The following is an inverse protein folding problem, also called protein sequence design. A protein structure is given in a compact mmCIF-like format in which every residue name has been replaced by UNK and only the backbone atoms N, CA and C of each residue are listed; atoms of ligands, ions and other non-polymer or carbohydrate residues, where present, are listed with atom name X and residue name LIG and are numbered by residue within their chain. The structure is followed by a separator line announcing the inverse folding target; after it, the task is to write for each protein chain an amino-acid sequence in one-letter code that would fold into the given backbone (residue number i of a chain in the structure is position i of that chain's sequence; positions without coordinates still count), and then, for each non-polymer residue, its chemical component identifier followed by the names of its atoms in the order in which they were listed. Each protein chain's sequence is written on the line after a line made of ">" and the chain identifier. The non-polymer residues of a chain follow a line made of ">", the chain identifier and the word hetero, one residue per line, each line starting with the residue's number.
data_IF_600753377803
#
_entry.id   IF_600753377803
#
_cell.length_a   1.000
_cell.length_b   1.000
_cell.length_c   1.000
_cell.angle_alpha   90.00
_cell.angle_beta   90.00
_cell.angle_gamma   90.00
#
_symmetry.space_group_name_H-M   'P 1'
#
loop_
_entity.id
_entity.type
_entity.pdbx_description
1 polymer ?
#
# COMPACT_ATOMS: atom_id res chain seq x y z
N UNK A 1 67.12 -36.98 -0.15
CA UNK A 1 65.20 -37.84 0.53
C UNK A 1 64.67 -37.16 1.30
N UNK A 2 65.37 -36.74 2.75
CA UNK A 2 64.81 -36.55 4.00
C UNK A 2 64.20 -34.91 3.92
N UNK A 3 65.18 -34.24 3.20
CA UNK A 3 65.07 -32.53 3.01
C UNK A 3 64.39 -32.15 1.57
N UNK A 4 63.70 -33.33 1.19
CA UNK A 4 62.95 -33.02 0.04
C UNK A 4 61.21 -33.41 0.51
N UNK A 5 61.30 -33.77 1.31
CA UNK A 5 60.07 -34.65 1.62
C UNK A 5 59.45 -33.74 3.03
N UNK A 6 60.50 -32.41 3.24
CA UNK A 6 59.89 -31.78 4.45
C UNK A 6 59.25 -30.36 3.71
N UNK A 7 60.18 -30.13 2.65
CA UNK A 7 59.63 -29.26 1.42
C UNK A 7 58.45 -29.10 0.48
N UNK A 8 57.50 -30.71 0.50
CA UNK A 8 56.71 -31.33 0.20
C UNK A 8 55.71 -30.61 1.28
N UNK A 9 55.94 -31.34 2.93
CA UNK A 9 55.19 -31.28 3.68
C UNK A 9 54.30 -29.52 4.26
N UNK A 10 55.47 -28.82 4.09
CA UNK A 10 55.19 -27.41 3.99
C UNK A 10 54.31 -27.08 2.32
N UNK A 11 54.39 -27.34 1.55
CA UNK A 11 53.84 -26.96 0.89
C UNK A 11 52.10 -27.00 1.15
N UNK A 12 51.79 -28.38 1.55
CA UNK A 12 50.70 -28.33 1.90
C UNK A 12 49.97 -27.59 3.14
N UNK A 13 50.53 -27.01 3.67
CA UNK A 13 49.82 -26.12 4.80
C UNK A 13 49.30 -24.60 4.62
N UNK A 14 49.84 -24.09 2.96
CA UNK A 14 49.18 -22.58 2.52
C UNK A 14 48.21 -23.31 1.89
N UNK A 15 47.25 -24.14 2.04
CA UNK A 15 46.01 -24.00 1.09
C UNK A 15 44.80 -23.92 2.73
N UNK A 16 45.30 -23.16 3.66
CA UNK A 16 44.02 -22.73 4.79
C UNK A 16 44.11 -21.63 5.12
N UNK A 17 43.40 -20.22 4.19
CA UNK A 17 43.32 -19.35 4.39
C UNK A 17 41.80 -18.74 3.26
N UNK A 18 40.73 -19.54 3.16
CA UNK A 18 39.84 -18.24 2.51
C UNK A 18 38.79 -18.18 3.46
N UNK A 19 38.69 -18.68 4.60
CA UNK A 19 37.31 -18.36 5.52
C UNK A 19 37.66 -17.29 6.76
N UNK A 20 38.34 -16.00 5.99
CA UNK A 20 38.92 -15.08 7.27
C UNK A 20 37.83 -14.30 6.42
N UNK A 21 36.51 -13.35 6.88
CA UNK A 21 36.05 -12.45 6.98
C UNK A 21 35.07 -12.11 5.79
N UNK A 22 33.55 -12.85 5.06
CA UNK A 22 33.16 -11.64 4.84
C UNK A 22 32.69 -10.93 5.53
N UNK A 23 33.19 -9.48 5.09
CA UNK A 23 32.43 -8.75 5.71
C UNK A 23 30.87 -8.81 6.30
N UNK A 24 30.34 -8.45 7.22
CA UNK A 24 28.60 -8.61 7.62
C UNK A 24 27.78 -7.89 6.51
N UNK A 25 27.73 -8.61 5.40
CA UNK A 25 26.90 -8.47 3.72
C UNK A 25 25.64 -7.68 5.15
N UNK A 26 25.47 -6.71 5.23
CA UNK A 26 24.19 -5.62 5.67
C UNK A 26 23.58 -6.23 4.28
N UNK A 27 22.72 -7.10 4.27
CA UNK A 27 21.53 -7.23 3.57
C UNK A 27 20.49 -6.04 3.64
N UNK A 28 20.32 -5.26 2.78
CA UNK A 28 18.96 -4.38 3.53
C UNK A 28 17.66 -4.99 2.60
N UNK A 29 16.96 -5.56 3.23
CA UNK A 29 15.46 -6.09 3.05
C UNK A 29 14.59 -5.20 2.56
N UNK A 30 14.19 -5.09 1.36
CA UNK A 30 13.23 -4.05 1.08
C UNK A 30 11.94 -5.15 1.36
N UNK A 31 11.22 -4.68 2.62
CA UNK A 31 10.19 -5.63 2.75
C UNK A 31 8.48 -4.41 2.27
N UNK A 32 7.86 -5.67 1.88
CA UNK A 32 6.25 -5.06 1.76
C UNK A 32 5.64 -4.60 3.18
N UNK A 33 4.99 -3.74 2.68
CA UNK A 33 4.07 -3.55 3.92
C UNK A 33 3.29 -4.30 4.69
N UNK A 34 3.71 -5.62 5.37
CA UNK A 34 2.53 -6.89 5.70
C UNK A 34 2.35 -7.26 6.87
N UNK A 35 1.30 -7.23 7.53
CA UNK A 35 1.23 -8.39 9.32
C UNK A 35 1.06 -9.50 8.90
N UNK A 36 1.72 -10.56 9.97
CA UNK A 36 1.28 -11.72 9.74
C UNK A 36 0.76 -12.34 11.32
N UNK A 37 -0.60 -12.97 11.21
CA UNK A 37 -1.03 -13.50 12.45
C UNK A 37 -2.32 -14.44 12.55
N UNK A 38 -2.22 -15.40 13.02
CA UNK A 38 -3.16 -16.24 13.03
C UNK A 38 -3.36 -17.36 11.85
N UNK A 39 -1.85 -17.49 11.34
CA UNK A 39 -1.32 -18.08 10.69
C UNK A 39 -1.25 -17.57 8.84
N UNK A 40 -1.97 -16.60 8.96
CA UNK A 40 -2.51 -15.92 7.58
C UNK A 40 -1.19 -14.06 7.70
N UNK A 41 -0.70 -14.17 6.33
CA UNK A 41 -0.10 -13.06 6.05
C UNK A 41 -1.24 -11.71 5.19
N UNK A 42 -0.95 -10.67 5.83
CA UNK A 42 -2.12 -10.05 5.51
C UNK A 42 -1.42 -8.43 4.56
N UNK A 43 -1.39 -8.05 3.06
CA UNK A 43 -0.53 -6.87 2.97
C UNK A 43 -1.41 -5.50 2.83
N UNK A 44 -0.73 -4.64 3.32
CA UNK A 44 -1.47 -3.23 2.77
C UNK A 44 -2.78 -2.96 1.75
N UNK A 45 -3.30 -2.35 1.91
CA UNK A 45 -4.36 -1.98 0.85
C UNK A 45 -4.04 -0.64 0.99
N UNK A 46 -3.42 0.31 0.23
CA UNK A 46 -3.37 1.49 -0.05
C UNK A 46 -4.86 2.43 -0.72
N UNK A 47 -5.07 1.65 -1.49
CA UNK A 47 -6.10 1.97 -2.56
C UNK A 47 -7.67 2.07 -1.99
N UNK A 48 -7.27 1.23 -0.50
CA UNK A 48 -8.71 0.97 0.01
C UNK A 48 -8.77 1.57 1.54
N UNK A 49 -9.67 1.98 2.13
CA UNK A 49 -10.72 2.88 3.35
C UNK A 49 -11.08 2.04 4.01
N UNK A 50 -11.44 2.16 5.51
CA UNK A 50 -12.72 1.74 6.10
C UNK A 50 -13.76 3.06 5.64
N UNK A 51 -15.09 2.42 6.02
CA UNK A 51 -16.28 3.14 4.84
C UNK A 51 -16.12 4.41 6.44
N UNK A 52 -16.52 3.59 7.36
CA UNK A 52 -16.99 3.97 8.85
C UNK A 52 -16.15 3.54 10.09
N UNK A 53 -15.38 3.97 10.50
CA UNK A 53 -14.81 3.38 11.76
C UNK A 53 -15.66 2.59 12.59
N UNK A 54 -16.81 2.67 12.52
CA UNK A 54 -18.03 1.69 13.31
C UNK A 54 -17.50 -0.07 12.57
N UNK A 55 -16.94 0.11 11.38
CA UNK A 55 -17.05 -1.20 10.72
C UNK A 55 -15.94 -1.91 11.10
N UNK A 56 -15.12 -1.60 12.24
CA UNK A 56 -14.13 -2.08 12.51
C UNK A 56 -14.66 -3.21 13.94
N UNK A 57 -13.79 -4.20 13.80
CA UNK A 57 -14.42 -5.46 14.72
C UNK A 57 -13.59 -5.51 15.96
N UNK A 58 -13.46 -6.39 16.15
CA UNK A 58 -12.92 -6.97 17.62
C UNK A 58 -11.46 -6.76 17.34
N UNK A 59 -10.66 -6.82 18.19
CA UNK A 59 -9.32 -6.92 18.81
C UNK A 59 -8.69 -8.38 18.60
N UNK A 60 -8.01 -9.07 17.86
CA UNK A 60 -7.77 -10.19 16.90
C UNK A 60 -6.45 -10.11 17.24
N UNK A 61 -5.55 -9.35 17.76
CA UNK A 61 -4.44 -9.82 17.88
C UNK A 61 -3.10 -8.59 18.34
N UNK A 62 -1.99 -8.29 18.19
CA UNK A 62 -1.24 -7.70 18.48
C UNK A 62 0.06 -7.94 17.96
N UNK A 63 0.77 -6.89 17.09
CA UNK A 63 2.58 -6.70 17.18
C UNK A 63 3.03 -7.08 17.94
N UNK A 64 4.21 -7.97 17.88
CA UNK A 64 4.95 -8.67 18.59
C UNK A 64 6.62 -8.29 18.39
N UNK A 65 6.51 -8.01 16.75
CA UNK A 65 7.86 -8.08 16.26
C UNK A 65 7.70 -7.23 14.85
N UNK A 66 8.90 -5.56 15.28
CA UNK A 66 8.67 -5.61 14.10
C UNK A 66 10.42 -5.77 13.09
N UNK A 67 9.68 -6.27 12.05
CA UNK A 67 10.77 -7.01 10.72
C UNK A 67 12.08 -6.30 10.40
N UNK A 68 11.73 -4.63 10.29
CA UNK A 68 12.09 -3.42 8.51
C UNK A 68 13.78 -3.23 9.51
N UNK A 69 13.44 -3.14 10.84
CA UNK A 69 14.63 -2.34 11.62
C UNK A 69 15.75 -3.65 12.54
N UNK A 70 14.97 -4.48 12.71
CA UNK A 70 15.63 -6.00 13.25
C UNK A 70 15.67 -7.08 12.21
N UNK A 71 15.40 -7.25 11.40
CA UNK A 71 15.53 -8.45 10.14
C UNK A 71 16.93 -8.20 9.05
N UNK A 72 18.13 -8.70 9.13
CA UNK A 72 19.18 -8.32 8.02
C UNK A 72 19.16 -9.99 7.39
N UNK A 73 19.09 -10.69 7.90
CA UNK A 73 19.08 -12.11 7.08
C UNK A 73 17.78 -12.88 6.33
N UNK A 74 18.10 -12.71 4.64
CA UNK A 74 17.20 -13.00 3.77
C UNK A 74 16.60 -14.29 4.03
N UNK A 75 17.42 -14.98 4.86
CA UNK A 75 16.64 -16.21 4.94
C UNK A 75 15.46 -16.52 6.08
N UNK A 76 15.03 -15.16 6.66
CA UNK A 76 14.46 -15.25 7.84
C UNK A 76 12.91 -15.39 7.10
N UNK A 77 12.00 -16.25 8.41
CA UNK A 77 10.94 -16.77 7.67
C UNK A 77 9.98 -16.11 8.77
N UNK A 78 9.10 -15.41 7.76
CA UNK A 78 7.65 -14.48 9.03
C UNK A 78 7.30 -15.45 9.82
N UNK A 79 6.66 -14.93 10.97
CA UNK A 79 5.93 -15.90 11.68
C UNK A 79 5.13 -14.96 12.38
N UNK A 80 3.48 -15.22 12.92
CA UNK A 80 2.52 -15.23 13.80
C UNK A 80 2.99 -13.72 15.03
N UNK A 81 2.61 -12.63 14.49
CA UNK A 81 2.99 -11.21 15.20
C UNK A 81 3.91 -10.50 14.63
N UNK A 82 4.70 -11.04 13.39
CA UNK A 82 5.92 -10.30 12.75
C UNK A 82 4.73 -9.41 12.18
N UNK A 83 5.72 -7.71 12.50
CA UNK A 83 4.96 -7.12 10.87
C UNK A 83 6.72 -6.12 10.51
N UNK A 84 5.64 -5.91 9.17
CA UNK A 84 6.91 -5.05 8.59
C UNK A 84 7.13 -3.98 9.05
N UNK A 85 6.27 -2.77 9.25
CA UNK A 85 6.72 -1.85 9.50
C UNK A 85 5.84 -1.29 11.11
N UNK A 86 5.29 -1.71 11.71
CA UNK A 86 4.35 -1.74 12.96
C UNK A 86 5.28 -1.93 14.10
N UNK A 87 5.30 -1.21 14.98
CA UNK A 87 5.68 -1.20 16.73
C UNK A 87 5.07 -2.45 16.98
N UNK A 88 6.23 -2.96 18.48
CA UNK A 88 5.52 -4.13 19.29
C UNK A 88 4.15 -3.20 19.60
N UNK A 89 3.80 -4.15 20.16
CA UNK A 89 2.11 -3.66 20.72
C UNK A 89 1.51 -2.68 20.06
N UNK A 90 1.51 -2.72 19.16
CA UNK A 90 0.31 -2.03 17.88
C UNK A 90 -0.89 -3.49 17.91
N UNK A 91 -1.87 -2.75 17.94
CA UNK A 91 -2.74 -3.60 18.38
C UNK A 91 -3.84 -3.80 16.96
N UNK A 92 -4.30 -5.17 16.55
CA UNK A 92 -4.78 -5.75 15.24
C UNK A 92 -5.87 -6.09 15.37
N UNK A 93 -7.08 -5.72 14.85
CA UNK A 93 -8.86 -5.50 14.75
C UNK A 93 -9.25 -6.38 13.11
N UNK A 94 -9.72 -6.71 13.77
CA UNK A 94 -11.40 -7.42 12.62
C UNK A 94 -11.72 -6.21 11.91
N UNK A 95 -12.46 -6.79 10.68
CA UNK A 95 -13.46 -5.56 9.52
C UNK A 95 -14.75 -6.56 10.17
N UNK A 96 -15.69 -5.82 10.10
CA UNK A 96 -16.85 -6.45 10.20
C UNK A 96 -17.31 -7.04 8.86
N UNK A 97 -18.05 -8.19 8.85
CA UNK A 97 -18.48 -9.28 8.03
C UNK A 97 -17.17 -9.23 6.72
N UNK A 98 -16.06 -9.39 7.01
CA UNK A 98 -14.48 -9.04 5.75
C UNK A 98 -13.63 -10.04 6.12
N UNK A 99 -13.32 -11.80 6.29
CA UNK A 99 -12.99 -12.39 6.98
C UNK A 99 -11.20 -12.40 6.42
N UNK A 100 -11.14 -11.68 5.43
CA UNK A 100 -10.33 -11.26 4.30
C UNK A 100 -9.79 -9.96 4.82
N UNK A 101 -10.29 -9.24 5.50
CA UNK A 101 -9.69 -7.79 5.75
C UNK A 101 -8.83 -7.83 7.07
N UNK A 102 -7.86 -6.95 7.76
CA UNK A 102 -7.60 -6.80 9.07
C UNK A 102 -7.91 -4.84 9.34
N UNK A 103 -7.48 -4.29 10.19
CA UNK A 103 -7.08 -2.90 10.15
C UNK A 103 -6.53 -2.78 11.49
N UNK A 104 -5.46 -2.05 10.92
CA UNK A 104 -4.69 -1.39 12.45
C UNK A 104 -4.65 0.14 12.46
N UNK A 105 -4.64 0.62 13.29
CA UNK A 105 -5.09 2.33 13.65
C UNK A 105 -3.87 3.01 13.27
N UNK A 106 -4.65 4.03 11.94
CA UNK A 106 -3.36 4.94 11.61
C UNK A 106 -3.98 6.29 11.57
N UNK A 107 -3.09 7.07 12.30
CA UNK A 107 -3.80 8.61 12.37
C UNK A 107 -3.94 9.27 11.08
N UNK A 108 -2.97 8.77 9.97
CA UNK A 108 -2.89 9.46 8.92
C UNK A 108 -3.71 9.10 7.50
N UNK A 109 -4.54 8.05 8.16
CA UNK A 109 -5.47 7.48 7.58
C UNK A 109 -6.26 8.25 7.61
N UNK A 110 -7.99 7.70 6.12
CA UNK A 110 -9.23 8.71 6.19
C UNK A 110 -9.66 7.52 6.76
N UNK A 111 -10.74 8.09 7.71
CA UNK A 111 -11.03 7.39 9.06
C UNK A 111 -10.07 6.75 10.62
N UNK A 112 -9.19 6.74 10.04
CA UNK A 112 -8.27 6.44 11.13
C UNK A 112 -7.37 4.81 10.78
N UNK A 113 -7.60 4.04 10.21
CA UNK A 113 -6.96 2.95 9.82
C UNK A 113 -6.57 2.75 8.62
N UNK A 114 -5.53 1.85 8.70
CA UNK A 114 -5.26 1.50 7.17
C UNK A 114 -5.57 -0.26 7.73
N UNK A 115 -5.75 -0.36 5.99
CA UNK A 115 -6.88 -1.75 5.61
C UNK A 115 -5.42 -2.65 5.13
N UNK A 116 -5.62 -4.28 5.67
CA UNK A 116 -4.37 -5.44 5.22
C UNK A 116 -5.61 -6.07 5.00
N UNK A 117 -4.89 -6.93 3.53
CA UNK A 117 -5.63 -7.30 2.67
C UNK A 117 -4.55 -9.27 3.01
N UNK A 118 -5.60 -10.17 3.43
CA UNK A 118 -4.98 -11.61 3.34
C UNK A 118 -5.39 -12.08 1.67
N UNK A 119 -4.12 -12.26 1.30
CA UNK A 119 -4.46 -13.05 0.02
C UNK A 119 -4.85 -14.39 -0.16
N UNK A 120 -5.55 -15.45 -0.29
CA UNK A 120 -5.55 -16.85 -0.02
C UNK A 120 -5.89 -16.98 -1.45
N UNK A 121 -6.09 -18.41 -1.98
CA UNK A 121 -6.17 -19.02 -3.11
C UNK A 121 -7.69 -18.33 -3.45
N UNK A 122 -8.55 -18.38 -2.97
CA UNK A 122 -9.92 -17.80 -3.52
C UNK A 122 -10.38 -16.36 -3.61
N UNK A 123 -9.64 -16.04 -2.99
CA UNK A 123 -9.70 -14.31 -2.33
C UNK A 123 -9.65 -13.42 -4.25
N UNK A 124 -10.75 -12.87 -4.85
CA UNK A 124 -10.29 -12.04 -5.81
C UNK A 124 -10.72 -10.85 -5.13
N UNK A 125 -9.83 -10.08 -4.40
CA UNK A 125 -10.22 -8.91 -3.85
C UNK A 125 -9.58 -7.82 -4.87
N UNK A 126 -10.81 -7.25 -5.87
CA UNK A 126 -10.05 -6.30 -7.01
C UNK A 126 -10.62 -4.79 -6.22
N UNK A 127 -9.19 -4.25 -6.68
CA UNK A 127 -9.89 -2.74 -5.82
C UNK A 127 -9.07 -1.70 -7.18
N UNK A 128 -8.69 -2.00 -7.90
CA UNK A 128 -8.61 -1.21 -9.23
C UNK A 128 -9.98 -1.35 -9.74
N UNK A 129 -9.54 0.51 -10.06
CA UNK A 129 -10.82 1.28 -10.40
C UNK A 129 -11.77 0.43 -12.00
N UNK A 130 -11.25 0.06 -12.62
CA UNK A 130 -11.68 -0.82 -13.21
C UNK A 130 -12.63 -1.74 -12.84
N UNK A 131 -12.75 -2.52 -11.92
CA UNK A 131 -13.35 -3.50 -11.55
C UNK A 131 -14.33 -3.22 -10.32
N UNK A 132 -14.07 -1.78 -9.98
CA UNK A 132 -15.11 -1.63 -9.17
C UNK A 132 -16.51 -1.39 -9.55
N UNK A 133 -18.03 -2.22 -9.04
CA UNK A 133 -19.22 -1.63 -9.44
C UNK A 133 -19.57 -0.36 -9.55
N UNK A 134 -19.36 0.82 -10.01
CA UNK A 134 -19.58 2.02 -10.28
C UNK A 134 -21.11 2.35 -9.91
N UNK A 135 -21.75 1.64 -9.98
CA UNK A 135 -23.53 1.43 -9.97
C UNK A 135 -23.93 1.19 -8.67
N UNK A 136 -23.06 0.67 -7.57
CA UNK A 136 -23.30 0.80 -6.29
C UNK A 136 -23.05 2.27 -5.30
N UNK A 137 -22.34 3.02 -6.15
CA UNK A 137 -21.35 4.33 -5.35
C UNK A 137 -22.50 5.31 -5.14
N UNK A 138 -22.84 5.53 -4.10
CA UNK A 138 -23.93 6.26 -3.36
C UNK A 138 -23.17 7.48 -2.36
N UNK A 139 -21.76 7.92 -2.82
CA UNK A 139 -21.49 9.28 -1.68
C UNK A 139 -20.01 9.29 -2.39
N UNK A 140 -19.37 10.26 -2.91
CA UNK A 140 -18.49 10.65 -3.22
C UNK A 140 -17.41 11.56 -2.43
N UNK A 141 -16.37 11.42 -1.33
CA UNK A 141 -15.74 12.43 -0.49
C UNK A 141 -14.54 12.49 -1.66
N UNK A 142 -14.41 14.25 -1.44
CA UNK A 142 -13.08 14.97 -2.18
C UNK A 142 -11.89 15.09 -1.13
N UNK A 143 -10.97 15.17 -1.12
CA UNK A 143 -9.58 15.38 0.15
C UNK A 143 -8.60 16.40 -0.44
N UNK A 144 -7.70 17.46 -0.36
CA UNK A 144 -7.08 18.15 -0.60
C UNK A 144 -5.72 17.06 -0.69
N UNK A 145 -4.62 17.00 -0.62
CA UNK A 145 -3.25 16.16 -0.12
C UNK A 145 -3.19 15.92 1.07
N UNK A 146 -3.39 16.70 1.82
CA UNK A 146 -3.17 16.95 3.32
C UNK A 146 -4.40 16.02 3.58
N UNK A 147 -5.17 15.20 3.54
CA UNK A 147 -6.14 14.57 3.25
C UNK A 147 -7.56 15.54 4.26
N UNK A 148 -7.52 16.59 4.09
CA UNK A 148 -8.78 17.55 4.51
C UNK A 148 -10.04 17.39 3.59
N UNK A 149 -11.23 17.46 4.21
CA UNK A 149 -12.22 16.81 3.51
C UNK A 149 -12.56 18.31 2.59
N UNK A 150 -12.95 18.14 1.37
CA UNK A 150 -13.37 19.64 0.34
C UNK A 150 -14.43 18.95 0.41
N UNK A 151 -15.13 18.20 -0.17
CA UNK A 151 -16.42 18.00 -0.60
C UNK A 151 -16.89 16.58 -0.26
N UNK A 152 -18.44 16.79 -0.42
CA UNK A 152 -19.07 15.56 -0.11
C UNK A 152 -20.14 15.47 -1.28
N UNK A 153 -20.32 14.55 -1.98
CA UNK A 153 -21.11 14.18 -2.98
C UNK A 153 -22.18 13.24 -2.56
N UNK A 154 -23.62 13.49 -2.72
CA UNK A 154 -24.39 12.73 -2.60
C UNK A 154 -25.79 12.53 -3.32
N UNK A 155 -25.87 13.81 -4.41
CA UNK A 155 -26.91 13.64 -5.23
C UNK A 155 -25.97 12.39 -6.41
N UNK A 156 -26.85 12.10 -6.86
CA UNK A 156 -26.89 10.91 -8.03
C UNK A 156 -26.25 11.48 -9.08
N UNK A 157 -27.07 12.65 -9.98
CA UNK A 157 -26.83 13.41 -10.74
C UNK A 157 -25.58 13.87 -10.72
N UNK A 158 -24.77 14.95 -9.19
CA UNK A 158 -23.53 15.52 -9.32
C UNK A 158 -22.24 13.52 -9.39
N UNK A 159 -23.12 12.99 -8.75
CA UNK A 159 -22.40 11.65 -8.41
C UNK A 159 -21.61 11.31 -9.60
N UNK A 160 -23.16 10.91 -10.89
CA UNK A 160 -22.66 10.43 -11.99
C UNK A 160 -21.95 11.40 -12.87
N UNK A 161 -22.42 12.39 -13.09
CA UNK A 161 -21.18 13.66 -13.85
C UNK A 161 -19.92 13.29 -13.11
N UNK A 162 -19.76 13.28 -12.21
CA UNK A 162 -17.89 13.24 -11.67
C UNK A 162 -17.39 12.30 -12.31
N UNK A 163 -18.59 10.75 -11.87
CA UNK A 163 -17.93 9.66 -12.26
C UNK A 163 -17.51 9.06 -14.15
N UNK A 164 -18.72 9.98 -15.04
CA UNK A 164 -18.28 10.40 -16.42
C UNK A 164 -17.28 10.87 -16.55
N UNK A 165 -16.63 12.69 -15.99
CA UNK A 165 -15.43 12.85 -15.73
C UNK A 165 -14.18 12.24 -16.02
N UNK A 166 -14.46 10.55 -14.77
CA UNK A 166 -12.83 10.35 -14.72
C UNK A 166 -12.92 8.64 -16.04
N UNK A 167 -13.91 8.67 -16.22
CA UNK A 167 -14.28 7.57 -17.43
C UNK A 167 -13.42 7.99 -18.67
N UNK A 168 -14.36 9.65 -19.21
CA UNK A 168 -13.92 9.65 -20.49
C UNK A 168 -12.75 10.33 -20.53
N UNK A 169 -11.83 10.20 -19.52
CA UNK A 169 -10.38 10.65 -19.39
C UNK A 169 -9.50 9.74 -20.44
N UNK A 170 -8.61 10.69 -21.36
CA UNK A 170 -7.76 10.42 -22.42
C UNK A 170 -6.55 9.73 -21.97
N UNK A 171 -6.02 8.15 -22.18
CA UNK A 171 -4.86 7.48 -21.67
C UNK A 171 -4.01 8.13 -23.09
N UNK A 172 -2.89 8.56 -22.23
CA UNK A 172 -1.61 8.63 -22.99
C UNK A 172 -0.22 8.47 -22.38
N UNK A 173 0.27 7.18 -23.16
CA UNK A 173 1.23 6.43 -22.87
C UNK A 173 2.90 7.33 -22.51
N UNK A 174 2.61 8.99 -23.68
CA UNK A 174 3.86 9.74 -23.12
C UNK A 174 3.47 11.21 -22.70
N UNK A 175 2.32 10.95 -21.79
CA UNK A 175 2.21 11.77 -21.21
C UNK A 175 3.24 12.22 -19.84
N UNK A 176 3.84 13.54 -19.71
CA UNK A 176 4.70 13.55 -18.66
C UNK A 176 4.11 15.10 -17.78
N UNK A 177 3.44 15.42 -16.55
CA UNK A 177 2.90 16.50 -15.65
C UNK A 177 4.01 17.10 -16.01
N UNK A 178 3.46 19.01 -15.97
CA UNK A 178 4.05 20.07 -15.55
C UNK A 178 4.71 20.08 -14.48
N UNK A 179 5.49 19.86 -14.09
CA UNK A 179 6.92 20.07 -13.15
C UNK A 179 7.82 21.54 -13.12
N UNK A 180 7.19 23.03 -13.84
CA UNK A 180 8.38 23.68 -14.15
C UNK A 180 8.04 24.58 -12.84
N UNK A 181 6.76 24.82 -12.21
CA UNK A 181 6.75 25.45 -10.77
C UNK A 181 6.14 24.02 -9.39
N UNK A 182 6.92 22.97 -9.57
CA UNK A 182 6.95 22.29 -8.56
C UNK A 182 6.40 20.67 -8.85
N UNK A 183 6.12 20.19 -8.13
CA UNK A 183 5.58 18.59 -7.93
C UNK A 183 3.58 19.43 -8.39
N UNK A 184 2.76 18.37 -9.53
CA UNK A 184 1.30 18.47 -9.49
C UNK A 184 1.22 18.80 -8.03
N UNK A 185 -0.37 19.35 -7.91
CA UNK A 185 -0.70 19.47 -6.59
C UNK A 185 -1.64 18.07 -6.90
N UNK A 186 -1.47 17.19 -5.25
CA UNK A 186 -2.53 16.55 -4.78
C UNK A 186 -3.63 16.76 -4.41
N UNK A 187 -4.29 15.32 -4.86
CA UNK A 187 -6.06 14.68 -4.06
C UNK A 187 -6.58 13.97 -3.94
N UNK A 188 -7.66 13.43 -3.31
CA UNK A 188 -8.33 12.46 -3.34
C UNK A 188 -9.43 12.12 -3.56
N UNK A 189 -9.91 11.31 -4.10
CA UNK A 189 -11.32 10.94 -4.36
C UNK A 189 -11.53 9.48 -3.59
N UNK A 190 -12.52 9.56 -2.58
CA UNK A 190 -12.90 8.18 -2.14
C UNK A 190 -14.43 7.82 -2.26
N UNK A 191 -14.68 6.78 -3.35
CA UNK A 191 -15.84 6.17 -3.76
C UNK A 191 -16.64 5.17 -2.35
N UNK A 192 -17.63 5.37 -2.10
CA UNK A 192 -18.39 4.76 -1.16
C UNK A 192 -19.66 4.34 -2.04
N UNK A 193 -19.71 3.03 -1.41
CA UNK A 193 -20.67 1.74 -2.11
C UNK A 193 -21.78 1.74 -1.05
N UNK A 194 -22.21 -0.46 -1.20
CA UNK A 194 -23.00 -0.73 0.03
C UNK A 194 -21.80 -1.41 1.01
N UNK A 195 -20.29 -1.97 0.27
CA UNK A 195 -19.44 -2.09 1.77
C UNK A 195 -18.82 -1.48 2.78
N UNK A 196 -18.17 -2.30 3.49
CA UNK A 196 -17.47 -1.79 4.78
C UNK A 196 -16.59 -1.00 4.64
N UNK A 197 -15.55 -0.71 3.08
CA UNK A 197 -14.65 0.28 2.77
C UNK A 197 -15.34 0.64 1.46
N UNK A 198 -14.02 2.02 1.64
CA UNK A 198 -13.85 3.17 0.68
C UNK A 198 -12.97 3.01 -0.71
N UNK A 199 -13.06 3.30 -1.80
CA UNK A 199 -12.22 3.50 -2.79
C UNK A 199 -11.37 4.43 -2.71
N UNK A 200 -10.18 4.54 -2.24
CA UNK A 200 -8.82 5.46 -2.37
C UNK A 200 -8.31 6.03 -3.66
N UNK A 201 -8.44 6.97 -4.46
CA UNK A 201 -7.40 7.10 -5.09
C UNK A 201 -7.15 8.71 -4.99
N UNK A 202 -5.76 8.47 -5.93
CA UNK A 202 -5.26 10.06 -5.75
C UNK A 202 -5.69 10.47 -7.50
N UNK A 203 -5.62 11.82 -7.48
CA UNK A 203 -6.30 13.03 -8.37
C UNK A 203 -4.31 13.91 -8.31
N UNK A 204 -4.53 14.47 -9.66
CA UNK A 204 -3.35 15.09 -9.36
C UNK A 204 -3.30 16.59 -10.65
N UNK A 205 -3.38 17.68 -10.04
CA UNK A 205 -2.97 18.50 -11.00
C UNK A 205 -1.72 19.45 -11.21
N UNK A 206 -1.19 19.12 -12.65
CA UNK A 206 -0.14 19.84 -12.88
C UNK A 206 -0.06 21.22 -13.05
N UNK A 207 -1.28 22.01 -13.05
CA UNK A 207 -1.43 24.08 -13.40
C UNK A 207 -1.90 24.30 -14.76
N UNK A 208 -2.11 22.81 -15.43
CA UNK A 208 -2.75 22.95 -16.20
C UNK A 208 -3.64 21.95 -16.99
N UNK A 209 -3.53 20.53 -16.55
CA UNK A 209 -4.24 19.58 -16.73
C UNK A 209 -4.19 18.54 -15.73
N UNK A 210 -5.68 17.90 -14.99
CA UNK A 210 -5.69 17.15 -14.18
C UNK A 210 -5.87 15.79 -14.81
N UNK A 211 -4.88 14.80 -13.60
CA UNK A 211 -4.69 13.79 -14.32
C UNK A 211 -4.35 12.66 -13.23
N UNK A 212 -4.92 11.21 -13.62
CA UNK A 212 -5.07 10.03 -12.40
C UNK A 212 -4.32 8.37 -12.66
N UNK A 213 -4.45 7.75 -12.13
CA UNK A 213 -3.73 6.66 -12.29
C UNK A 213 -4.88 5.53 -12.03
N UNK A 214 -5.78 5.07 -12.49
CA UNK A 214 -6.99 3.83 -12.74
C UNK A 214 -6.33 2.75 -13.24
N UNK A 215 -5.31 2.66 -14.29
CA UNK A 215 -4.38 1.88 -14.55
C UNK A 215 -3.02 2.52 -15.20
N UNK A 216 -3.39 3.15 -16.27
CA UNK A 216 -2.50 3.39 -16.86
C UNK A 216 -3.14 5.61 -16.58
N UNK A 217 -1.78 6.22 -16.70
CA UNK A 217 -2.36 7.56 -16.78
C UNK A 217 -3.45 8.17 -17.87
N UNK A 218 -4.50 8.65 -17.43
CA UNK A 218 -5.43 9.60 -17.85
C UNK A 218 -5.55 10.74 -17.33
N UNK A 219 -5.78 11.83 -18.40
CA UNK A 219 -5.86 12.97 -18.29
C UNK A 219 -6.96 13.03 -18.47
N UNK A 220 -7.93 13.84 -17.58
CA UNK A 220 -9.17 13.79 -17.38
C UNK A 220 -9.98 15.40 -17.76
N UNK A 221 -11.06 15.86 -17.97
CA UNK A 221 -11.60 16.66 -18.20
C UNK A 221 -11.62 18.33 -17.42
N UNK A 222 -11.23 19.59 -17.24
CA UNK A 222 -10.79 20.69 -16.20
C UNK A 222 -12.03 21.08 -15.48
N UNK A 223 -13.69 20.36 -16.22
CA UNK A 223 -14.80 20.36 -15.43
C UNK A 223 -15.01 19.97 -13.89
N UNK A 224 -13.64 19.09 -13.92
CA UNK A 224 -13.71 18.18 -12.36
C UNK A 224 -13.18 19.34 -11.23
N UNK A 225 -12.64 20.37 -11.49
CA UNK A 225 -12.69 21.31 -11.02
C UNK A 225 -13.73 22.17 -9.81
N UNK A 226 -15.08 22.13 -10.17
CA UNK A 226 -16.21 22.76 -10.05
C UNK A 226 -17.08 21.80 -8.52
N UNK A 227 -15.93 20.31 -8.89
CA UNK A 227 -16.35 19.69 -7.34
C UNK A 227 -15.49 19.76 -6.45
N UNK A 228 -14.29 20.21 -6.63
CA UNK A 228 -13.48 20.71 -5.82
C UNK A 228 -13.27 22.36 -4.83
N UNK A 229 -14.76 22.93 -4.84
CA UNK A 229 -14.67 23.74 -4.34
C UNK A 229 -15.39 24.42 -3.15
#
# INVERSE_FOLDING_TARGET
>A
MKKICILLICSLIMVSCNSISQPFSHTIIDWVDFVKINGKEYEALYSVIIADPKNIGEKIGEVKFKVSDNVSNPSYRTKDGDAAFWNKGTEIFSVIDREDLIAIQDKNSINGYRIYYSRSEDSNFNYHYKDINLETINKIELYDGNTILINTLKNETEINDLLSILNEGTVSASFSPNTTHGDPATYHIVLYGEEEIGYYYSLFFDGNVWFWHPWDTSIVSNEIELYFK
#
